data_IF_428311599954
#
_entry.id   IF_428311599954
#
_cell.length_a   1.000
_cell.length_b   1.000
_cell.length_c   1.000
_cell.angle_alpha   90.00
_cell.angle_beta   90.00
_cell.angle_gamma   90.00
#
_symmetry.space_group_name_H-M   'P 1'
#
loop_
_entity.id
_entity.type
_entity.pdbx_description
1 polymer ?
#
# COMPACT_ATOMS: atom_id res chain seq x y z
N UNK A 1 10.27 -2.42 5.58
CA UNK A 1 9.88 -0.78 5.36
C UNK A 1 10.11 -0.47 3.73
N UNK A 2 11.86 -0.97 3.58
CA UNK A 2 12.47 -0.36 2.41
C UNK A 2 11.87 -1.03 1.27
N UNK A 3 11.47 -2.49 1.36
CA UNK A 3 10.80 -3.33 0.32
C UNK A 3 9.60 -2.88 -0.49
N UNK A 4 8.84 -2.11 0.40
CA UNK A 4 6.93 -1.69 0.45
C UNK A 4 7.05 -0.34 -0.29
N UNK A 5 8.52 0.54 -0.16
CA UNK A 5 8.29 1.69 -0.46
C UNK A 5 9.16 2.01 -1.78
N UNK A 6 10.45 0.31 -2.20
CA UNK A 6 10.66 0.23 -3.49
C UNK A 6 10.04 -0.41 -4.29
N UNK A 7 8.77 -1.38 -3.84
CA UNK A 7 8.31 -2.44 -4.92
C UNK A 7 6.77 -1.67 -4.90
N UNK A 8 6.03 -1.71 -3.58
CA UNK A 8 5.08 -1.83 -3.63
C UNK A 8 4.15 0.12 -4.29
N UNK A 9 5.03 1.36 -3.57
CA UNK A 9 4.89 2.33 -3.71
C UNK A 9 5.36 2.98 -4.82
N UNK A 10 6.01 2.36 -5.75
CA UNK A 10 6.37 2.29 -7.22
C UNK A 10 5.21 2.42 -8.22
N UNK A 11 3.96 1.44 -7.53
CA UNK A 11 2.73 1.03 -8.43
C UNK A 11 1.86 2.17 -8.56
N UNK A 12 1.21 2.42 -9.68
CA UNK A 12 -0.13 3.27 -9.58
C UNK A 12 -1.04 3.54 -8.13
N UNK A 13 -1.75 4.81 -7.70
CA UNK A 13 -2.27 4.92 -6.44
C UNK A 13 -3.54 4.13 -6.66
N UNK A 14 -4.14 4.00 -7.59
CA UNK A 14 -5.58 3.14 -7.78
C UNK A 14 -5.44 1.54 -8.15
N UNK A 15 -3.92 1.05 -7.76
CA UNK A 15 -3.67 -0.30 -7.97
C UNK A 15 -4.24 -0.69 -6.55
N UNK A 16 -5.23 -2.33 -6.92
CA UNK A 16 -5.97 -2.60 -5.69
C UNK A 16 -4.70 -3.16 -5.27
N UNK A 17 -4.75 -3.66 -3.83
CA UNK A 17 -4.03 -4.36 -2.45
C UNK A 17 -4.79 -5.72 -2.04
N UNK A 18 -4.63 -6.87 -2.23
CA UNK A 18 -5.63 -7.60 -1.46
C UNK A 18 -4.43 -8.41 -0.74
N UNK A 19 -4.63 -8.09 0.71
CA UNK A 19 -3.93 -8.49 2.05
C UNK A 19 -4.34 -9.83 2.08
N UNK A 20 -3.89 -10.55 2.58
CA UNK A 20 -4.38 -12.08 3.37
C UNK A 20 -4.85 -11.83 4.01
N UNK A 21 -5.27 -10.63 5.07
CA UNK A 21 -6.27 -10.67 6.46
C UNK A 21 -7.31 -9.31 5.88
N UNK A 22 -8.02 -9.18 6.32
CA UNK A 22 -8.96 -7.92 6.20
C UNK A 22 -9.54 -7.42 4.88
N UNK A 23 -10.07 -6.50 4.63
CA UNK A 23 -10.32 -6.13 3.73
C UNK A 23 -9.33 -5.38 2.78
N UNK A 24 -9.96 -5.27 1.43
CA UNK A 24 -8.93 -5.10 -0.01
C UNK A 24 -8.57 -3.40 0.61
N UNK A 25 -7.45 -3.12 -0.39
CA UNK A 25 -7.54 -1.26 -0.23
C UNK A 25 -6.46 -1.29 -1.42
N UNK A 26 -6.15 0.01 -1.42
CA UNK A 26 -5.06 0.91 -2.82
C UNK A 26 -4.19 1.54 -2.46
N UNK A 27 -2.81 0.91 -3.57
CA UNK A 27 -1.47 1.58 -2.88
C UNK A 27 -1.57 3.28 -2.53
N UNK A 28 -2.53 4.11 -3.19
CA UNK A 28 -2.76 5.69 -2.89
C UNK A 28 -3.55 5.45 -1.32
N UNK A 29 -4.50 4.64 -1.04
CA UNK A 29 -5.09 4.40 -0.14
C UNK A 29 -4.04 4.35 1.56
N UNK A 30 -3.17 2.90 0.94
CA UNK A 30 -2.12 2.80 2.17
C UNK A 30 -0.45 3.92 2.43
N UNK A 31 -0.54 4.83 1.21
CA UNK A 31 0.60 5.42 0.97
C UNK A 31 0.21 6.69 2.07
N UNK A 32 -1.21 7.23 2.36
CA UNK A 32 -1.97 8.22 2.92
C UNK A 32 -2.64 8.09 4.63
N UNK A 33 -2.96 6.68 4.47
CA UNK A 33 -3.30 6.64 6.04
C UNK A 33 -2.51 5.08 6.62
N UNK A 34 -1.68 4.62 6.29
CA UNK A 34 -1.14 3.48 7.06
C UNK A 34 0.02 4.35 7.84
N UNK A 35 -0.36 3.81 9.26
CA UNK A 35 0.73 4.55 9.92
C UNK A 35 1.79 3.98 10.67
N UNK A 36 1.99 2.47 9.79
CA UNK A 36 3.45 2.13 9.70
C UNK A 36 4.93 2.78 8.87
N UNK A 37 4.05 3.31 7.52
CA UNK A 37 4.66 3.71 6.40
C UNK A 37 4.87 5.03 5.91
N UNK A 38 4.54 6.36 7.21
CA UNK A 38 5.08 7.07 7.36
C UNK A 38 6.40 7.48 7.27
#
# INVERSE_FOLDING_TARGET
INSIRSQLFTLPDDFSVYPGHGPSTTIGQEKRTNPFLS
#
